data_IF_763039584649
#
_entry.id   IF_763039584649
#
_cell.length_a   1.000
_cell.length_b   1.000
_cell.length_c   1.000
_cell.angle_alpha   90.00
_cell.angle_beta   90.00
_cell.angle_gamma   90.00
#
_symmetry.space_group_name_H-M   'P 1'
#
loop_
_entity.id
_entity.type
_entity.pdbx_description
1 polymer ?
#
# COMPACT_ATOMS: atom_id res chain seq x y z
N UNK A 1 27.86 -1.31 -17.66
CA UNK A 1 27.06 -2.11 -16.68
C UNK A 1 25.94 -1.30 -16.09
N UNK A 2 27.23 -0.52 -15.29
CA UNK A 2 26.27 0.52 -13.89
C UNK A 2 25.44 1.42 -14.78
N UNK A 3 25.70 2.34 -15.71
CA UNK A 3 24.36 3.29 -16.46
C UNK A 3 23.63 2.32 -16.95
N UNK A 4 23.83 0.95 -17.55
CA UNK A 4 22.68 0.02 -18.08
C UNK A 4 21.57 -0.05 -17.11
N UNK A 5 22.14 -0.56 -16.36
CA UNK A 5 21.40 -0.67 -14.80
C UNK A 5 20.46 0.72 -14.32
N UNK A 6 21.21 1.54 -13.93
CA UNK A 6 20.13 2.41 -13.77
C UNK A 6 19.56 3.47 -14.68
N UNK A 7 19.54 2.97 -15.87
CA UNK A 7 19.06 4.08 -16.71
C UNK A 7 17.71 3.17 -17.38
N UNK A 8 17.71 1.31 -16.83
CA UNK A 8 16.62 0.62 -17.05
C UNK A 8 15.57 1.09 -15.66
N UNK A 9 16.44 0.82 -14.46
CA UNK A 9 15.35 1.40 -13.17
C UNK A 9 15.09 2.17 -12.71
N UNK A 10 15.37 3.84 -13.77
CA UNK A 10 15.31 4.63 -13.60
C UNK A 10 13.64 5.36 -14.20
N UNK A 11 13.63 4.69 -15.34
CA UNK A 11 11.99 5.23 -15.71
C UNK A 11 10.92 3.95 -16.51
N UNK A 12 9.81 4.30 -16.23
CA UNK A 12 8.75 3.50 -16.06
C UNK A 12 8.68 3.01 -17.72
N UNK A 13 9.37 3.81 -18.50
CA UNK A 13 9.17 3.09 -20.50
C UNK A 13 10.59 2.10 -20.08
N UNK A 14 11.35 1.89 -20.12
CA UNK A 14 12.79 1.36 -19.82
C UNK A 14 12.22 -0.15 -19.00
N UNK A 15 11.55 0.34 -17.74
CA UNK A 15 11.01 -0.82 -16.99
C UNK A 15 10.01 -1.73 -17.22
N UNK A 16 9.04 -1.16 -18.65
CA UNK A 16 8.06 -1.67 -19.05
C UNK A 16 8.24 -2.17 -20.48
N UNK A 17 9.54 -2.20 -20.73
CA UNK A 17 10.47 -3.14 -21.87
C UNK A 17 11.47 -3.86 -21.86
N UNK A 18 11.98 -3.47 -20.60
CA UNK A 18 12.87 -4.28 -20.17
C UNK A 18 12.35 -5.87 -19.02
N UNK A 19 12.66 -6.80 -19.55
CA UNK A 19 11.99 -8.06 -18.68
C UNK A 19 10.64 -8.86 -19.51
N UNK A 20 9.81 -7.56 -19.85
CA UNK A 20 8.77 -8.07 -20.43
C UNK A 20 8.29 -7.92 -21.82
N UNK A 21 7.59 -8.63 -23.15
CA UNK A 21 6.82 -10.26 -22.63
C UNK A 21 7.96 -11.51 -22.48
N UNK A 22 8.73 -11.38 -22.71
CA UNK A 22 9.34 -12.67 -23.08
C UNK A 22 9.89 -13.18 -21.96
N UNK A 23 9.60 -12.93 -20.65
CA UNK A 23 10.43 -13.84 -19.23
C UNK A 23 9.63 -14.02 -18.73
N UNK A 24 9.65 -15.12 -17.69
CA UNK A 24 8.79 -15.55 -16.68
C UNK A 24 9.01 -14.77 -15.21
N UNK A 25 8.17 -14.44 -14.27
CA UNK A 25 8.22 -14.06 -13.03
C UNK A 25 9.58 -15.03 -12.23
N UNK A 26 10.07 -16.10 -12.80
CA UNK A 26 11.23 -16.61 -12.45
C UNK A 26 12.59 -15.96 -12.98
N UNK A 27 12.86 -15.98 -14.32
CA UNK A 27 13.83 -15.78 -15.13
C UNK A 27 13.89 -14.48 -14.17
N UNK A 28 12.93 -13.43 -13.75
CA UNK A 28 12.85 -11.80 -13.44
C UNK A 28 13.64 -12.05 -11.95
N UNK A 29 13.26 -12.80 -11.23
CA UNK A 29 13.19 -13.30 -9.56
C UNK A 29 15.05 -13.38 -10.18
N UNK A 30 15.30 -14.58 -10.65
CA UNK A 30 16.97 -14.69 -10.76
C UNK A 30 17.66 -14.02 -11.59
N UNK A 31 17.13 -12.55 -12.31
CA UNK A 31 17.95 -11.50 -13.18
C UNK A 31 18.20 -11.09 -12.05
N UNK A 32 16.87 -10.20 -11.04
CA UNK A 32 17.07 -9.20 -10.26
C UNK A 32 18.40 -9.87 -8.91
N UNK A 33 17.76 -11.25 -8.81
CA UNK A 33 18.74 -11.74 -7.31
C UNK A 33 20.36 -11.57 -8.28
N UNK A 34 20.77 -11.99 -9.54
CA UNK A 34 21.82 -12.11 -9.68
C UNK A 34 22.23 -10.16 -9.62
N UNK A 35 21.69 -9.19 -10.00
CA UNK A 35 22.00 -7.78 -9.89
C UNK A 35 22.34 -7.79 -8.60
N UNK A 36 21.32 -7.85 -7.34
CA UNK A 36 21.20 -7.78 -6.18
C UNK A 36 22.50 -8.63 -5.35
N UNK A 37 22.95 -9.35 -6.04
CA UNK A 37 24.38 -10.36 -5.57
C UNK A 37 25.69 -9.13 -5.53
N UNK A 38 25.65 -8.55 -6.88
CA UNK A 38 27.02 -7.12 -6.85
C UNK A 38 26.54 -6.06 -6.06
N UNK A 39 27.24 -5.90 -5.20
CA UNK A 39 26.79 -4.44 -4.09
C UNK A 39 26.66 -3.40 -4.98
N UNK A 40 27.75 -2.77 -6.02
CA UNK A 40 28.01 -1.71 -6.12
C UNK A 40 26.56 -1.67 -7.92
N UNK A 41 25.66 -2.79 -7.90
CA UNK A 41 24.43 -2.83 -8.69
C UNK A 41 23.46 -2.74 -8.15
N UNK A 42 23.46 -3.76 -7.12
CA UNK A 42 22.33 -3.48 -6.19
C UNK A 42 22.07 -1.87 -5.43
N UNK A 43 23.23 -1.04 -5.48
CA UNK A 43 22.87 -0.23 -4.86
C UNK A 43 22.84 1.09 -6.06
N UNK A 44 23.09 0.50 -7.34
CA UNK A 44 22.75 1.82 -8.37
C UNK A 44 21.35 1.06 -8.63
N UNK A 45 21.26 -0.45 -8.91
CA UNK A 45 19.09 0.09 -8.64
C UNK A 45 18.48 0.25 -7.42
N UNK A 46 18.64 0.20 -7.13
CA UNK A 46 18.40 1.00 -5.38
C UNK A 46 17.91 2.34 -5.74
N UNK A 47 19.19 2.90 -6.29
CA UNK A 47 19.31 4.59 -6.29
C UNK A 47 18.26 4.59 -7.57
N UNK A 48 18.07 4.41 -8.69
CA UNK A 48 17.39 3.94 -9.84
C UNK A 48 15.60 3.89 -9.21
N UNK A 49 15.49 2.68 -9.00
CA UNK A 49 14.14 2.54 -8.21
C UNK A 49 13.55 3.84 -7.35
N UNK A 50 14.22 4.29 -6.17
CA UNK A 50 14.05 5.38 -5.33
C UNK A 50 13.86 7.02 -6.38
N UNK A 51 14.84 7.31 -7.48
CA UNK A 51 14.31 7.66 -8.78
C UNK A 51 12.91 8.02 -9.34
N UNK A 52 12.44 7.02 -9.59
CA UNK A 52 11.21 6.46 -10.24
C UNK A 52 10.43 6.39 -9.33
N UNK A 53 10.25 5.94 -8.20
CA UNK A 53 9.13 5.59 -6.95
C UNK A 53 9.14 7.67 -7.16
N UNK A 54 10.07 7.99 -6.98
CA UNK A 54 9.77 9.69 -6.46
C UNK A 54 9.44 10.72 -7.46
N UNK A 55 8.70 9.84 -8.49
CA UNK A 55 8.20 10.86 -9.29
C UNK A 55 7.03 11.75 -9.42
N UNK A 56 6.35 12.34 -9.88
CA UNK A 56 5.35 13.00 -9.45
C UNK A 56 3.84 12.00 -9.69
N UNK A 57 3.06 11.86 -8.70
CA UNK A 57 1.89 11.21 -8.85
C UNK A 57 1.18 11.22 -9.70
N UNK A 58 1.34 12.33 -10.79
CA UNK A 58 0.84 12.59 -12.04
C UNK A 58 0.77 11.80 -13.26
N UNK A 59 2.14 11.46 -13.21
CA UNK A 59 1.99 10.37 -14.26
C UNK A 59 1.15 8.92 -14.21
N UNK A 60 0.68 9.08 -12.60
CA UNK A 60 -0.42 7.48 -12.64
C UNK A 60 -1.40 8.19 -13.79
N UNK A 61 -1.71 8.89 -13.93
CA UNK A 61 -2.42 9.10 -15.08
C UNK A 61 -2.44 8.88 -16.57
N UNK A 62 -0.99 8.85 -16.95
CA UNK A 62 -0.71 8.71 -18.12
C UNK A 62 -0.60 6.82 -18.13
N UNK A 63 -0.81 6.66 -17.16
CA UNK A 63 -0.97 4.88 -17.50
C UNK A 63 -2.36 4.24 -17.44
N UNK A 64 -2.82 4.20 -18.70
CA UNK A 64 -4.25 3.87 -18.98
C UNK A 64 -4.61 2.36 -19.67
N UNK A 65 -3.53 1.86 -19.74
CA UNK A 65 -3.15 0.30 -20.31
C UNK A 65 -3.16 -0.37 -19.46
N UNK A 66 -3.31 -2.31 -19.51
CA UNK A 66 -2.23 -3.16 -18.52
C UNK A 66 -1.11 -3.09 -18.52
N UNK A 67 -0.63 -2.85 -19.68
CA UNK A 67 0.72 -2.97 -20.22
C UNK A 67 1.19 -1.71 -19.38
N UNK A 68 0.66 -0.92 -18.82
CA UNK A 68 1.41 0.07 -18.65
C UNK A 68 1.70 -0.42 -16.82
N UNK A 69 1.09 -1.23 -16.58
CA UNK A 69 1.09 -1.51 -14.72
C UNK A 69 2.17 -2.52 -14.38
N UNK A 70 3.41 -2.93 -15.84
CA UNK A 70 3.87 -3.87 -15.70
C UNK A 70 5.49 -3.66 -14.80
N UNK A 71 5.85 -2.10 -14.68
CA UNK A 71 6.98 -1.99 -14.07
C UNK A 71 6.80 -2.04 -12.92
N UNK A 72 4.97 -2.22 -12.34
CA UNK A 72 4.82 -2.65 -10.73
C UNK A 72 5.24 -4.27 -10.59
N UNK A 73 4.59 -4.63 -11.56
CA UNK A 73 5.06 -6.40 -11.35
C UNK A 73 6.98 -6.67 -11.06
N UNK A 74 7.71 -5.91 -12.36
CA UNK A 74 9.08 -6.44 -11.88
C UNK A 74 9.29 -5.88 -10.83
N UNK A 75 9.05 -4.81 -9.74
CA UNK A 75 9.33 -4.11 -8.72
C UNK A 75 8.74 -5.00 -7.24
N UNK A 76 7.77 -5.16 -7.70
CA UNK A 76 7.41 -7.04 -7.21
C UNK A 76 8.04 -7.84 -6.97
N UNK A 77 8.63 -8.42 -7.89
CA UNK A 77 9.67 -9.24 -7.49
C UNK A 77 11.22 -9.10 -7.07
N UNK A 78 11.44 -7.82 -6.94
CA UNK A 78 13.05 -7.63 -6.18
C UNK A 78 13.00 -8.08 -4.93
N UNK A 79 14.50 -9.17 -4.96
CA UNK A 79 14.71 -9.92 -3.47
C UNK A 79 14.99 -8.98 -2.34
N UNK A 80 14.58 -8.10 -1.95
CA UNK A 80 14.99 -7.14 -1.23
C UNK A 80 13.80 -6.20 -0.88
N UNK A 81 12.47 -6.28 -1.26
CA UNK A 81 11.55 -5.85 -0.86
C UNK A 81 10.88 -5.77 0.77
N UNK A 82 11.78 -7.09 1.33
CA UNK A 82 11.27 -7.26 2.88
C UNK A 82 12.40 -6.33 3.33
N UNK A 83 13.65 -5.62 2.88
CA UNK A 83 14.51 -5.01 3.34
C UNK A 83 13.64 -3.95 3.79
N UNK A 84 14.35 -3.27 5.04
CA UNK A 84 14.15 -1.93 5.94
C UNK A 84 14.79 -1.04 4.75
N UNK A 85 15.49 -1.55 4.06
CA UNK A 85 16.87 0.01 3.13
C UNK A 85 15.51 0.23 2.08
N UNK A 86 14.73 -0.92 1.47
CA UNK A 86 13.52 -0.77 0.28
C UNK A 86 12.50 0.12 1.06
N UNK A 87 12.29 0.09 2.20
CA UNK A 87 10.60 0.58 2.08
C UNK A 87 10.82 1.91 1.57
N UNK A 88 11.31 3.08 1.33
CA UNK A 88 10.96 4.27 0.51
C UNK A 88 10.25 3.67 -0.99
N UNK A 89 11.24 2.59 -1.62
CA UNK A 89 10.55 2.02 -2.60
C UNK A 89 9.06 1.39 -2.54
N UNK A 90 9.06 0.92 -1.67
CA UNK A 90 7.43 0.16 -1.59
C UNK A 90 7.00 1.16 -1.33
N UNK A 91 6.80 1.93 -0.35
CA UNK A 91 6.08 2.99 0.21
C UNK A 91 5.53 3.93 -0.97
N UNK A 92 6.93 4.12 -1.75
CA UNK A 92 6.36 5.01 -3.11
C UNK A 92 5.95 4.64 -4.26
N UNK A 93 6.17 3.02 -4.64
CA UNK A 93 5.29 2.59 -5.34
C UNK A 93 3.75 2.86 -5.31
N UNK A 94 3.67 2.54 -4.26
CA UNK A 94 2.25 1.95 -3.17
C UNK A 94 1.65 3.32 -3.66
N UNK A 95 2.09 4.59 -3.55
CA UNK A 95 2.00 5.86 -3.81
C UNK A 95 0.97 6.32 -5.10
N UNK A 96 2.20 5.30 -6.03
CA UNK A 96 2.02 5.70 -7.40
C UNK A 96 1.02 5.02 -7.74
N UNK A 97 0.44 3.63 -7.02
CA UNK A 97 -0.65 2.47 -7.20
C UNK A 97 -1.93 3.05 -6.55
N UNK A 98 -1.70 3.84 -5.77
CA UNK A 98 -2.88 4.36 -5.15
C UNK A 98 -3.51 5.48 -5.79
N UNK A 99 -2.84 6.10 -6.96
CA UNK A 99 -3.44 7.31 -7.80
C UNK A 99 -3.41 6.87 -8.86
N UNK A 100 -3.43 5.34 -9.38
CA UNK A 100 -3.92 4.66 -10.65
C UNK A 100 -5.40 5.18 -10.53
N UNK A 101 -6.38 5.10 -12.00
CA UNK A 101 -7.38 5.47 -11.99
C UNK A 101 -8.53 3.49 -11.69
N UNK A 102 -9.40 3.79 -11.39
CA UNK A 102 -10.27 2.86 -10.97
C UNK A 102 -10.26 1.30 -12.16
N UNK A 103 -10.29 1.74 -13.36
CA UNK A 103 -9.89 0.97 -14.68
C UNK A 103 -8.34 -0.12 -14.23
N UNK A 104 -7.52 0.70 -13.67
CA UNK A 104 -6.24 0.38 -13.83
C UNK A 104 -5.82 -0.87 -12.39
N UNK A 105 -7.13 -0.01 -11.24
CA UNK A 105 -6.83 -0.79 -10.00
C UNK A 105 -7.56 -2.53 -10.38
N UNK A 106 -8.79 -2.34 -11.33
CA UNK A 106 -9.54 -3.57 -11.22
C UNK A 106 -8.73 -4.50 -12.31
N UNK A 107 -7.69 -4.18 -13.34
CA UNK A 107 -6.47 -4.56 -13.82
C UNK A 107 -5.28 -4.96 -12.90
N UNK A 108 -4.83 -4.43 -11.81
CA UNK A 108 -4.32 -4.71 -10.61
C UNK A 108 -4.77 -6.22 -10.17
N UNK A 109 -6.44 -5.82 -9.54
CA UNK A 109 -7.26 -6.84 -8.96
C UNK A 109 -7.09 -8.42 -9.50
N UNK A 110 -7.18 -7.98 -10.63
CA UNK A 110 -7.67 -9.18 -11.82
C UNK A 110 -6.12 -10.31 -12.01
N UNK A 111 -4.92 -9.19 -12.25
CA UNK A 111 -3.98 -9.77 -12.28
C UNK A 111 -3.46 -10.56 -10.64
N UNK A 112 -3.46 -10.21 -9.85
CA UNK A 112 -3.52 -10.83 -8.47
C UNK A 112 -4.36 -11.56 -8.07
N UNK A 113 -5.28 -11.71 -8.32
CA UNK A 113 -6.75 -12.91 -8.24
C UNK A 113 -6.23 -14.19 -9.28
N UNK A 114 -5.34 -14.38 -10.04
CA UNK A 114 -4.61 -14.96 -10.66
C UNK A 114 -3.67 -15.61 -9.52
N UNK A 115 -3.00 -15.05 -8.62
CA UNK A 115 -1.63 -15.44 -8.35
C UNK A 115 -1.95 -16.70 -7.32
N UNK A 116 -0.60 -17.76 -7.31
CA UNK A 116 -0.95 -18.27 -6.28
C UNK A 116 -1.12 -18.37 -4.72
N UNK A 117 -1.22 -19.17 -4.00
CA UNK A 117 -1.69 -18.49 -2.15
C UNK A 117 -0.08 -18.38 -1.79
N UNK A 118 0.72 -19.07 -2.06
CA UNK A 118 2.08 -18.57 -1.73
C UNK A 118 2.35 -17.16 -2.20
N UNK A 119 2.37 -16.92 -3.01
CA UNK A 119 2.43 -15.44 -4.30
C UNK A 119 1.29 -14.08 -3.18
N UNK A 120 0.63 -14.54 -3.51
CA UNK A 120 -0.13 -14.02 -1.96
C UNK A 120 -0.43 -13.31 -0.97
N UNK A 121 0.14 -15.00 -0.01
CA UNK A 121 0.66 -14.48 1.34
C UNK A 121 2.25 -13.53 1.69
N UNK A 122 3.26 -14.26 0.38
CA UNK A 122 4.05 -13.15 0.18
C UNK A 122 3.84 -11.66 0.10
N UNK A 123 3.00 -10.83 -0.51
CA UNK A 123 2.51 -9.88 -1.17
C UNK A 123 1.97 -8.86 0.93
N UNK A 124 1.14 -9.73 1.03
CA UNK A 124 0.41 -9.52 2.33
C UNK A 124 2.02 -9.55 3.42
N UNK A 125 2.54 -10.19 3.74
CA UNK A 125 3.63 -10.15 4.55
C UNK A 125 4.53 -8.39 4.18
N UNK A 126 4.93 -8.37 2.61
CA UNK A 126 5.33 -7.17 2.59
C UNK A 126 4.99 -5.70 2.76
N UNK A 127 2.93 -5.71 2.97
CA UNK A 127 2.53 -4.87 3.18
C UNK A 127 2.42 -4.52 5.08
N UNK A 128 2.29 -5.95 5.20
CA UNK A 128 2.18 -6.10 6.91
C UNK A 128 3.65 -5.62 7.39
N UNK A 129 4.98 -6.23 7.18
CA UNK A 129 5.99 -5.30 7.61
C UNK A 129 6.49 -3.95 7.27
N UNK A 130 6.16 -3.39 6.39
CA UNK A 130 5.88 -1.78 5.74
C UNK A 130 5.22 -1.22 6.96
N UNK A 131 4.37 -1.70 7.16
CA UNK A 131 3.08 -0.99 8.05
C UNK A 131 4.01 -0.94 9.15
N UNK A 132 3.91 -2.03 9.65
CA UNK A 132 4.74 -2.26 11.54
C UNK A 132 6.03 -1.18 11.49
N UNK A 133 7.13 -1.82 10.65
CA UNK A 133 8.18 -0.75 10.44
C UNK A 133 8.12 0.87 10.37
N UNK A 134 6.90 0.78 9.57
CA UNK A 134 6.37 2.41 9.91
C UNK A 134 6.41 3.15 11.03
N UNK A 135 5.10 2.39 11.41
CA UNK A 135 4.49 2.76 13.18
C UNK A 135 5.59 2.76 13.72
N UNK A 136 6.22 1.63 14.32
CA UNK A 136 7.42 1.21 14.99
C UNK A 136 9.05 2.38 14.99
N UNK A 137 9.04 2.70 13.82
CA UNK A 137 10.48 3.46 13.39
C UNK A 137 10.31 5.16 12.98
N UNK A 138 9.51 5.73 13.37
CA UNK A 138 8.92 6.60 13.34
C UNK A 138 9.01 7.63 12.11
N UNK A 139 10.01 7.04 11.48
CA UNK A 139 10.26 7.78 9.84
C UNK A 139 10.12 8.16 8.50
N UNK A 140 8.59 7.57 8.65
CA UNK A 140 7.55 7.91 7.17
C UNK A 140 6.28 8.31 7.34
N UNK A 141 6.19 8.85 6.45
CA UNK A 141 5.27 9.81 5.87
C UNK A 141 3.96 8.93 5.47
N UNK A 142 2.98 9.52 6.35
CA UNK A 142 1.47 8.89 6.37
C UNK A 142 1.00 8.66 5.18
N UNK A 143 1.24 9.28 3.96
CA UNK A 143 0.69 9.14 2.56
C UNK A 143 1.36 7.85 2.42
N UNK A 144 2.90 7.17 2.37
CA UNK A 144 2.92 6.38 2.44
C UNK A 144 2.15 5.18 2.38
N UNK A 145 1.93 5.24 3.80
CA UNK A 145 1.38 4.07 4.97
C UNK A 145 0.31 4.11 4.73
N UNK A 146 -0.66 4.67 4.20
CA UNK A 146 -2.06 4.63 3.91
C UNK A 146 -2.05 4.57 2.14
N UNK A 147 -1.07 4.46 1.40
CA UNK A 147 -0.91 3.99 0.23
C UNK A 147 -0.85 2.20 0.01
N UNK A 148 -0.14 1.97 1.21
CA UNK A 148 -0.07 0.55 1.30
C UNK A 148 -1.31 0.34 2.06
N UNK A 149 -1.75 0.52 2.70
CA UNK A 149 -3.44 -0.03 3.44
C UNK A 149 -4.30 -0.17 2.32
N UNK A 150 -4.00 1.04 1.14
CA UNK A 150 -5.14 0.87 0.23
C UNK A 150 -4.51 -0.65 -1.01
N UNK A 151 -3.46 -0.93 -1.30
CA UNK A 151 -2.85 -2.23 -1.32
C UNK A 151 -3.43 -3.40 -0.54
N UNK A 152 -2.98 -3.14 0.63
CA UNK A 152 -3.75 -4.47 1.00
C UNK A 152 -4.83 -4.39 0.90
N UNK A 153 -5.80 -3.37 1.32
CA UNK A 153 -7.39 -3.35 0.84
C UNK A 153 -7.23 -4.55 -0.36
N UNK A 154 -6.82 -4.17 -1.61
CA UNK A 154 -6.85 -5.11 -2.86
C UNK A 154 -6.66 -6.52 -2.49
N UNK A 155 -5.92 -7.10 -1.72
CA UNK A 155 -5.72 -8.44 -1.13
C UNK A 155 -6.73 -8.35 -0.85
N UNK A 156 -7.30 -8.11 0.45
CA UNK A 156 -8.88 -8.14 1.07
C UNK A 156 -9.71 -8.77 0.26
N UNK A 157 -9.66 -7.76 -0.61
CA UNK A 157 -10.89 -7.75 -1.50
C UNK A 157 -10.70 -9.08 -2.52
N UNK A 158 -9.50 -9.41 -3.12
CA UNK A 158 -9.58 -10.77 -3.26
C UNK A 158 -9.52 -12.32 -2.44
N UNK A 159 -9.13 -11.82 -1.10
CA UNK A 159 -9.38 -12.94 -0.70
C UNK A 159 -10.99 -13.20 0.57
N UNK A 160 -11.45 -11.81 0.37
CA UNK A 160 -13.13 -12.08 0.53
C UNK A 160 -13.94 -12.49 -0.30
N UNK A 161 -13.93 -12.74 -1.43
CA UNK A 161 -14.22 -13.65 -3.45
C UNK A 161 -13.82 -14.58 -3.07
N UNK A 162 -12.48 -14.91 -2.76
CA UNK A 162 -12.15 -16.59 -2.95
C UNK A 162 -11.63 -17.23 -2.20
N UNK A 163 -11.98 -16.77 -0.96
CA UNK A 163 -11.00 -17.45 0.39
C UNK A 163 -10.40 -18.60 0.39
N UNK A 164 -9.28 -17.84 -0.35
CA UNK A 164 -8.18 -19.45 -1.25
C UNK A 164 -7.03 -19.31 -0.60
N UNK A 165 -6.47 -18.00 0.43
CA UNK A 165 -5.37 -17.99 1.11
C UNK A 165 -4.95 -17.52 2.71
N UNK A 166 -5.47 -16.60 3.02
CA UNK A 166 -5.76 -16.63 4.40
C UNK A 166 -6.76 -16.64 4.95
N UNK A 167 -6.64 -16.71 6.63
CA UNK A 167 -8.18 -16.07 7.31
C UNK A 167 -8.15 -14.57 7.60
N UNK A 168 -9.07 -14.10 7.79
CA UNK A 168 -9.85 -12.47 8.17
C UNK A 168 -8.61 -11.99 8.80
N UNK A 169 -8.55 -12.72 9.98
CA UNK A 169 -7.50 -12.41 11.40
C UNK A 169 -5.72 -12.54 10.76
N UNK A 170 -5.89 -12.63 9.45
CA UNK A 170 -4.14 -12.38 8.98
C UNK A 170 -4.60 -10.83 8.30
N UNK A 171 -5.11 -10.26 8.17
CA UNK A 171 -5.09 -9.05 7.59
C UNK A 171 -4.98 -8.29 9.38
N UNK A 172 -5.02 -8.49 10.67
CA UNK A 172 -4.99 -7.69 11.72
C UNK A 172 -3.62 -7.54 11.71
N UNK A 173 -3.29 -6.31 11.96
CA UNK A 173 -2.02 -5.70 12.05
C UNK A 173 -1.23 -5.27 13.72
N UNK A 174 -0.36 -6.21 14.38
CA UNK A 174 -0.39 -6.14 15.76
C UNK A 174 0.25 -4.51 16.35
N UNK A 175 1.21 -3.93 15.43
CA UNK A 175 1.61 -2.77 15.71
C UNK A 175 0.32 -1.57 15.46
N UNK A 176 -0.61 -1.57 14.20
CA UNK A 176 -1.88 -1.19 14.12
C UNK A 176 -2.36 -1.16 15.52
N UNK A 177 -2.63 -2.11 16.35
CA UNK A 177 -3.94 -2.83 17.24
C UNK A 177 -2.82 -2.27 18.61
N UNK A 178 -1.41 -2.12 18.54
CA UNK A 178 -0.86 -1.90 19.52
C UNK A 178 -0.13 -0.60 20.25
N UNK A 179 0.20 0.06 19.27
CA UNK A 179 0.95 1.46 18.69
C UNK A 179 -0.06 2.49 18.92
N UNK A 180 -0.65 2.47 18.03
CA UNK A 180 -2.01 3.34 17.55
C UNK A 180 -2.56 4.14 18.57
N UNK A 181 -2.49 5.37 18.47
CA UNK A 181 -3.53 6.08 19.86
C UNK A 181 -4.98 5.88 19.01
N UNK A 182 -5.93 4.62 18.86
CA UNK A 182 -7.04 5.19 18.23
C UNK A 182 -8.07 5.96 18.14
N UNK A 183 -8.11 6.66 19.34
CA UNK A 183 -8.84 7.83 19.74
C UNK A 183 -8.77 8.95 18.72
N UNK A 184 -7.39 9.18 18.62
CA UNK A 184 -6.50 9.97 17.62
C UNK A 184 -7.02 10.00 16.56
N UNK A 185 -6.70 8.83 15.99
CA UNK A 185 -6.94 8.27 14.78
C UNK A 185 -7.96 8.11 14.10
N UNK A 186 -8.95 7.62 15.07
CA UNK A 186 -10.70 7.95 15.13
C UNK A 186 -11.35 9.42 14.79
N UNK A 187 -10.64 10.11 15.15
CA UNK A 187 -11.19 12.04 15.51
C UNK A 187 -10.58 12.21 14.22
N UNK A 188 -9.76 11.44 13.33
CA UNK A 188 -9.27 11.92 11.52
C UNK A 188 -10.11 10.98 10.70
N UNK A 189 -10.87 9.97 11.26
CA UNK A 189 -11.59 8.85 10.28
C UNK A 189 -12.99 9.65 9.38
N UNK A 190 -12.55 9.07 8.22
CA UNK A 190 -14.04 9.38 7.83
C UNK A 190 -15.61 8.81 8.36
N UNK A 191 -15.46 8.29 9.08
CA UNK A 191 -16.95 7.73 10.03
C UNK A 191 -17.24 9.19 10.71
N UNK A 192 -15.98 9.91 11.91
CA UNK A 192 -16.45 10.38 12.67
C UNK A 192 -16.48 12.11 11.69
N UNK A 193 -16.10 12.12 10.64
CA UNK A 193 -15.96 13.59 9.53
C UNK A 193 -17.51 13.16 9.44
N UNK A 194 -18.20 12.16 8.63
CA UNK A 194 -19.54 12.01 8.23
C UNK A 194 -20.40 12.69 9.08
N UNK A 195 -20.36 12.54 10.73
CA UNK A 195 -21.09 13.10 11.43
C UNK A 195 -20.78 14.82 11.74
N UNK A 196 -20.04 15.13 11.19
CA UNK A 196 -19.26 16.55 11.42
C UNK A 196 -20.14 17.46 10.46
N UNK A 197 -21.44 18.48 11.42
CA UNK A 197 -21.93 19.32 10.39
C UNK A 197 -21.56 20.19 9.22
N UNK A 198 -20.58 20.46 9.15
CA UNK A 198 -19.47 21.93 8.87
C UNK A 198 -18.42 21.35 7.62
N UNK A 199 -18.54 19.59 7.53
CA UNK A 199 -18.07 19.49 6.26
C UNK A 199 -18.55 19.52 4.84
N UNK A 200 -18.37 20.50 4.07
CA UNK A 200 -18.13 20.49 2.49
C UNK A 200 -17.36 19.47 2.08
N UNK A 201 -17.84 18.47 1.28
CA UNK A 201 -16.83 16.87 1.06
C UNK A 201 -16.09 17.28 0.28
N UNK A 202 -14.68 17.70 0.61
CA UNK A 202 -13.63 17.94 0.32
C UNK A 202 -12.94 16.40 0.11
N UNK A 203 -12.56 16.03 -0.90
CA UNK A 203 -11.35 14.90 -1.18
C UNK A 203 -10.72 15.22 -0.16
N UNK A 204 -10.45 14.42 1.02
CA UNK A 204 -9.39 14.17 2.06
C UNK A 204 -7.90 13.48 1.47
N UNK A 205 -6.85 14.15 1.62
CA UNK A 205 -5.88 13.92 0.96
C UNK A 205 -5.21 12.41 1.65
N UNK A 206 -4.48 11.69 1.33
CA UNK A 206 -4.05 10.79 0.81
C UNK A 206 -3.25 10.84 2.97
N UNK A 207 -2.60 11.91 2.94
CA UNK A 207 -2.00 11.72 4.65
C UNK A 207 -3.30 12.07 5.69
N UNK A 208 -4.05 12.18 5.19
CA UNK A 208 -5.20 12.70 6.43
C UNK A 208 -6.28 11.44 6.11
N UNK A 209 -6.21 10.43 6.04
CA UNK A 209 -6.71 9.37 6.19
C UNK A 209 -6.36 8.66 7.69
N UNK A 210 -7.14 7.52 7.81
CA UNK A 210 -6.67 7.34 9.43
C UNK A 210 -7.13 5.33 9.18
N UNK A 211 -6.31 4.92 10.48
CA UNK A 211 -6.82 3.14 10.19
C UNK A 211 -8.14 2.92 10.20
N UNK A 212 -8.65 3.74 11.01
CA UNK A 212 -9.99 3.59 10.77
C UNK A 212 -10.93 3.41 9.64
N UNK A 213 -10.22 4.04 8.79
CA UNK A 213 -10.69 4.07 7.40
C UNK A 213 -10.67 2.58 6.41
N UNK A 214 -9.89 1.46 7.65
CA UNK A 214 -9.06 0.28 6.46
C UNK A 214 -9.74 -0.60 8.10
N UNK A 215 -10.69 -0.89 8.05
CA UNK A 215 -11.30 -1.84 9.34
C UNK A 215 -10.90 -3.28 9.29
N UNK A 216 -10.50 -4.25 7.88
CA UNK A 216 -10.03 -5.41 7.90
C UNK A 216 -8.75 -5.22 8.51
N UNK A 217 -7.90 -4.32 8.63
CA UNK A 217 -6.08 -4.27 9.63
C UNK A 217 -6.87 -4.18 10.93
N UNK A 218 -8.04 -4.04 11.46
CA UNK A 218 -8.53 -3.78 12.91
C UNK A 218 -8.99 -4.85 13.97
N UNK A 219 -8.11 -5.05 14.58
CA UNK A 219 -8.40 -6.68 15.57
C UNK A 219 -10.26 -6.21 16.27
N UNK A 220 -10.38 -7.29 16.58
CA UNK A 220 -12.00 -7.41 17.19
C UNK A 220 -12.04 -6.45 18.37
N UNK A 221 -11.03 -5.94 19.18
CA UNK A 221 -11.01 -5.39 20.20
C UNK A 221 -10.85 -3.79 20.08
N UNK A 222 -9.99 -3.75 18.84
CA UNK A 222 -9.93 -1.90 18.18
C UNK A 222 -11.07 -1.62 17.83
N UNK A 223 -11.93 -2.64 16.94
CA UNK A 223 -12.94 -2.14 16.41
C UNK A 223 -13.80 -1.81 17.39
N UNK A 224 -13.92 -2.59 18.61
CA UNK A 224 -15.19 -2.51 19.40
C UNK A 224 -15.15 -1.18 20.36
N UNK A 225 -13.53 -1.15 20.58
CA UNK A 225 -13.27 0.50 21.13
C UNK A 225 -13.77 1.56 20.05
N UNK A 226 -13.80 1.49 18.49
CA UNK A 226 -13.55 2.69 17.54
C UNK A 226 -15.25 2.79 17.76
N UNK A 227 -16.11 1.48 17.64
CA UNK A 227 -17.46 1.76 18.08
C UNK A 227 -17.90 2.53 19.08
N UNK A 228 -17.56 1.90 20.62
CA UNK A 228 -17.81 2.62 21.96
C UNK A 228 -17.16 4.48 21.66
N UNK A 229 -16.04 5.18 21.17
CA UNK A 229 -16.04 6.10 20.74
C UNK A 229 -17.32 6.83 19.78
N UNK A 230 -17.46 6.10 18.72
CA UNK A 230 -18.70 6.54 18.28
C UNK A 230 -19.80 6.84 19.02
N UNK A 231 -20.20 5.81 19.65
CA UNK A 231 -21.73 5.87 20.21
C UNK A 231 -21.22 6.80 21.26
N UNK A 232 -20.45 7.10 22.35
CA UNK A 232 -19.98 7.94 23.18
C UNK A 232 -20.12 9.65 22.50
N UNK A 233 -19.66 9.96 21.18
CA UNK A 233 -19.96 11.06 20.66
C UNK A 233 -21.67 11.22 20.00
N UNK A 234 -21.91 10.31 19.43
CA UNK A 234 -23.45 10.07 18.75
C UNK A 234 -24.60 10.52 20.17
N UNK A 235 -23.73 10.00 21.63
CA UNK A 235 -24.94 10.68 22.76
C UNK A 235 -24.85 11.85 22.88
N UNK A 236 -23.39 12.65 23.26
CA UNK A 236 -22.94 13.91 23.88
C UNK A 236 -24.12 14.87 22.45
N UNK A 237 -23.66 14.64 21.24
CA UNK A 237 -24.57 15.18 20.59
C UNK A 237 -25.89 15.05 20.55
N UNK A 238 -26.64 14.33 20.67
CA UNK A 238 -28.10 14.16 21.08
C UNK A 238 -28.36 15.02 22.21
N UNK A 239 -27.81 14.88 23.40
CA UNK A 239 -27.97 15.55 24.40
C UNK A 239 -27.92 16.77 24.13
N UNK A 240 -26.74 17.85 23.69
CA UNK A 240 -26.48 19.04 23.41
C UNK A 240 -27.50 19.44 22.55
N UNK A 241 -27.96 18.37 21.24
CA UNK A 241 -29.55 18.65 20.74
C UNK A 241 -30.26 19.47 21.37
N UNK A 242 -30.70 18.15 22.46
CA UNK A 242 -31.64 18.16 22.85
C UNK A 242 -32.04 19.08 24.17
N UNK A 243 -31.00 19.83 24.06
CA UNK A 243 -30.79 21.22 25.39
C UNK A 243 -31.12 22.65 24.19
N UNK A 244 -30.64 22.25 23.40
CA UNK A 244 -31.27 23.69 22.50
C UNK A 244 -32.69 24.05 21.42
#
# INVERSE_FOLDING_TARGET
>A
MQTLVYETFSHSDHLNVSCFPGHSRHDIQQGLALLASHPVLANTMGNALQSWVNQPWSNSKKWTQPTDLHQFWVVLEHPLLFDPEYRQVVGGMAKLMYFLDDGMKAAVLARWAGYSEVDLHRLLDVFHQFITLALVGAELKMDMLFAVCDLLRLLHEINEKSRKFCEFSAFYNDAVNSELNLLTDYANSGVFLKHRPTTHQTTRQLSELSFCDFPFILDPASKSLVLHFDAEYQQRRTVHGSLA
#
